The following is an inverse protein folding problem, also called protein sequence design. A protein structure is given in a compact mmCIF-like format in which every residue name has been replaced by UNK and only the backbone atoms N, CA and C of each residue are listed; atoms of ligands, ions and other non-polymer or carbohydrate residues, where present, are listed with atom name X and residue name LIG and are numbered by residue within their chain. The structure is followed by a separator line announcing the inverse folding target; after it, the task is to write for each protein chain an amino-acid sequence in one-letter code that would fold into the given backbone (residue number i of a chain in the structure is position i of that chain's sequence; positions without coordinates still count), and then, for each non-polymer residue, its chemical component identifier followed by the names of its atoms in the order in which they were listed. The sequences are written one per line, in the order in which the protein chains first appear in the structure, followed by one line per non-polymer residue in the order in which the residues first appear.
data_IF_693678593087
#
_entry.id   IF_693678593087
#
_cell.length_a   1.000
_cell.length_b   1.000
_cell.length_c   1.000
_cell.angle_alpha   90.00
_cell.angle_beta   90.00
_cell.angle_gamma   90.00
#
_symmetry.space_group_name_H-M   'P 1'
#
loop_
_entity.id
_entity.type
_entity.pdbx_description
1 polymer ?
#
# COMPACT_ATOMS: atom_id res chain seq x y z
N UNK A 1 7.55 9.63 -30.55
CA UNK A 1 6.47 9.05 -30.12
C UNK A 1 6.39 8.72 -28.33
N UNK A 2 5.70 9.93 -27.96
CA UNK A 2 6.07 9.11 -26.25
C UNK A 2 5.20 8.03 -25.88
N UNK A 3 5.25 7.19 -25.67
CA UNK A 3 4.40 6.16 -24.92
C UNK A 3 4.32 6.89 -23.56
N UNK A 4 2.85 7.43 -23.23
CA UNK A 4 2.26 7.13 -21.56
C UNK A 4 1.74 6.14 -20.90
N UNK A 5 3.04 5.93 -20.05
CA UNK A 5 2.07 4.83 -19.14
C UNK A 5 0.96 5.46 -18.14
N UNK A 6 -0.62 4.96 -18.20
CA UNK A 6 -1.45 5.34 -18.11
C UNK A 6 -1.32 4.85 -16.74
N UNK A 7 -0.82 5.05 -15.60
CA UNK A 7 -1.56 4.71 -14.28
C UNK A 7 -2.65 5.44 -14.02
N UNK A 8 -3.89 4.39 -14.31
CA UNK A 8 -5.28 4.92 -13.73
C UNK A 8 -5.04 5.41 -12.54
N UNK A 9 -4.88 6.56 -11.79
CA UNK A 9 -5.33 7.21 -10.71
C UNK A 9 -6.72 7.59 -11.06
N UNK A 10 -7.22 7.10 -9.59
CA UNK A 10 -8.64 7.56 -9.43
C UNK A 10 -8.95 8.94 -9.27
N UNK A 11 -9.32 9.59 -10.39
CA UNK A 11 -10.24 10.79 -10.15
C UNK A 11 -11.62 10.68 -10.07
N UNK A 12 -12.19 11.83 -9.24
CA UNK A 12 -13.67 11.89 -8.97
C UNK A 12 -14.71 12.18 -10.11
N UNK A 13 -14.77 11.50 -10.69
CA UNK A 13 -16.58 11.45 -11.64
C UNK A 13 -17.47 11.16 -10.44
N UNK A 14 -18.42 12.13 -10.37
CA UNK A 14 -19.36 11.69 -9.92
C UNK A 14 -20.29 11.56 -11.27
N UNK A 15 -20.89 10.24 -11.54
CA UNK A 15 -21.66 9.78 -12.65
C UNK A 15 -23.37 8.96 -11.76
N UNK A 16 -23.98 9.22 -12.27
CA UNK A 16 -25.74 8.34 -12.22
C UNK A 16 -25.64 7.20 -12.37
N UNK A 17 -25.46 6.64 -11.63
CA UNK A 17 -26.23 5.04 -11.37
C UNK A 17 -25.64 3.66 -10.43
N UNK A 18 -25.72 4.52 -9.71
CA UNK A 18 -25.81 3.22 -8.16
C UNK A 18 -24.79 1.91 -8.25
N UNK A 19 -23.74 1.87 -8.90
CA UNK A 19 -22.93 0.83 -8.88
C UNK A 19 -21.58 0.78 -9.03
N UNK A 20 -20.88 0.83 -7.43
CA UNK A 20 -19.55 1.15 -7.18
C UNK A 20 -18.51 0.13 -7.43
N UNK A 21 -17.60 0.31 -8.36
CA UNK A 21 -16.73 0.05 -8.77
C UNK A 21 -15.92 -1.24 -7.77
N UNK A 22 -16.14 -2.35 -8.24
CA UNK A 22 -14.78 -3.32 -6.96
C UNK A 22 -14.14 -3.32 -7.07
N UNK A 23 -12.73 -3.18 -6.02
CA UNK A 23 -11.60 -3.22 -6.56
C UNK A 23 -10.81 -4.47 -7.02
N UNK A 24 -10.14 -4.41 -7.85
CA UNK A 24 -9.85 -5.42 -9.26
C UNK A 24 -9.31 -7.19 -8.75
N UNK A 25 -9.33 -7.36 -7.74
CA UNK A 25 -9.25 -8.62 -7.11
C UNK A 25 -10.60 -9.44 -7.16
N UNK A 26 -11.62 -9.25 -6.72
CA UNK A 26 -12.45 -9.93 -7.42
C UNK A 26 -13.17 -10.39 -8.89
N UNK A 27 -13.72 -11.21 -8.96
CA UNK A 27 -13.64 -11.74 -10.48
C UNK A 27 -14.28 -10.54 -11.54
N UNK A 28 -13.22 -9.88 -11.73
CA UNK A 28 -13.38 -8.99 -13.19
C UNK A 28 -14.29 -9.73 -14.04
N UNK A 29 -15.26 -9.67 -14.34
CA UNK A 29 -16.29 -10.24 -15.25
C UNK A 29 -15.40 -10.31 -16.49
N UNK A 30 -15.03 -11.36 -17.31
CA UNK A 30 -14.14 -11.36 -18.34
C UNK A 30 -14.84 -10.91 -19.73
N UNK A 31 -15.69 -10.24 -19.58
CA UNK A 31 -15.94 -9.12 -20.80
C UNK A 31 -15.92 -7.86 -20.21
N UNK A 32 -15.38 -7.15 -19.56
CA UNK A 32 -14.68 -5.54 -19.03
C UNK A 32 -13.61 -5.53 -18.52
N UNK A 33 -12.37 -5.86 -19.76
CA UNK A 33 -11.89 -4.66 -19.79
C UNK A 33 -12.03 -4.18 -20.65
N UNK A 34 -13.20 -2.77 -20.43
CA UNK A 34 -13.23 -1.99 -21.86
C UNK A 34 -13.21 -1.37 -22.69
N UNK A 35 -11.75 -1.78 -22.80
CA UNK A 35 -10.82 -1.01 -24.17
C UNK A 35 -9.99 -2.11 -24.43
N UNK A 36 -10.08 -3.38 -24.91
CA UNK A 36 -8.67 -4.50 -25.78
C UNK A 36 -8.07 -4.01 -26.36
N UNK A 37 -7.91 -3.33 -27.01
CA UNK A 37 -7.50 -2.83 -28.04
C UNK A 37 -6.36 -1.44 -27.90
N UNK A 38 -6.75 -0.93 -26.38
CA UNK A 38 -5.51 0.45 -25.72
C UNK A 38 -4.67 -0.62 -24.43
N UNK A 39 -5.61 -1.61 -23.64
CA UNK A 39 -4.68 -2.26 -22.60
C UNK A 39 -3.51 -2.87 -23.12
N UNK A 40 -2.63 -2.29 -22.47
CA UNK A 40 -1.01 -2.74 -22.60
C UNK A 40 -0.81 -4.28 -21.28
N UNK A 41 -1.10 -4.34 -20.18
CA UNK A 41 -1.36 -5.32 -19.67
C UNK A 41 -2.14 -4.85 -17.83
N UNK A 42 -1.98 -5.43 -16.49
CA UNK A 42 -2.10 -5.10 -15.30
C UNK A 42 -1.19 -5.09 -14.46
N UNK A 43 -1.36 -4.41 -13.61
CA UNK A 43 0.10 -4.37 -12.32
C UNK A 43 -0.55 -4.89 -11.05
N UNK A 44 0.42 -5.86 -10.63
CA UNK A 44 0.18 -6.00 -8.92
C UNK A 44 0.74 -5.04 -8.03
N UNK A 45 0.05 -4.65 -7.00
CA UNK A 45 -0.16 -3.91 -5.78
C UNK A 45 -0.18 -4.44 -4.75
N UNK A 46 0.66 -3.72 -3.23
CA UNK A 46 -0.03 -3.97 -2.35
C UNK A 46 -0.02 -3.20 -1.23
N UNK A 47 -0.03 -2.15 -1.09
CA UNK A 47 -0.45 -1.03 -0.27
C UNK A 47 -1.97 -0.85 -0.64
N UNK A 48 -1.82 -0.17 -2.10
CA UNK A 48 -3.53 0.41 -2.64
C UNK A 48 -4.19 -0.71 -2.11
N UNK A 49 -3.90 -2.22 -2.92
CA UNK A 49 -4.77 -3.63 -2.69
C UNK A 49 -5.32 -3.71 -1.21
N UNK A 50 -3.97 -4.03 -0.15
CA UNK A 50 -4.64 -4.28 0.77
C UNK A 50 -5.42 -2.61 1.77
N UNK A 51 -5.15 -1.66 1.35
CA UNK A 51 -5.97 -0.53 1.55
C UNK A 51 -7.70 -0.30 1.36
N UNK A 52 -7.45 -0.95 -0.10
CA UNK A 52 -9.26 -1.42 -0.71
C UNK A 52 -9.47 -2.39 0.03
N UNK A 53 -9.01 -3.58 0.14
CA UNK A 53 -9.11 -4.58 1.16
C UNK A 53 -9.67 -4.46 2.44
N UNK A 54 -9.19 -3.43 3.47
CA UNK A 54 -9.80 -3.23 4.41
C UNK A 54 -10.80 -2.06 4.08
N UNK A 55 -10.46 -1.55 3.47
CA UNK A 55 -12.18 -0.18 3.01
C UNK A 55 -13.03 -1.07 2.63
N UNK A 56 -12.96 -2.30 1.66
CA UNK A 56 -14.39 -2.12 1.08
C UNK A 56 -15.25 -3.24 2.46
N UNK A 57 -13.77 -4.02 2.65
CA UNK A 57 -14.71 -4.96 4.17
C UNK A 57 -14.65 -5.05 5.72
N UNK A 58 -14.51 -3.43 5.78
CA UNK A 58 -14.36 -2.74 6.99
C UNK A 58 -15.61 -2.26 8.40
N UNK A 59 -16.36 -3.37 7.67
CA UNK A 59 -17.87 -3.93 8.72
C UNK A 59 -17.67 -5.09 8.65
N UNK A 60 -16.74 -5.91 8.37
CA UNK A 60 -16.55 -7.63 8.89
C UNK A 60 -15.33 -7.70 9.33
N UNK A 61 -15.84 -8.21 10.65
CA UNK A 61 -14.58 -8.43 11.52
C UNK A 61 -13.75 -9.47 11.70
N UNK A 62 -14.34 -10.50 10.71
CA UNK A 62 -13.57 -11.66 10.13
C UNK A 62 -12.57 -11.31 9.27
N UNK A 63 -12.42 -9.73 8.70
CA UNK A 63 -11.43 -9.61 7.65
C UNK A 63 -10.58 -8.68 8.06
N UNK A 64 -10.58 -8.28 9.47
CA UNK A 64 -9.03 -7.71 10.60
C UNK A 64 -7.85 -8.32 9.92
N UNK A 65 -6.84 -7.18 10.07
CA UNK A 65 -6.14 -7.34 9.14
C UNK A 65 -5.23 -7.80 10.28
N UNK A 66 -3.48 -8.17 10.34
CA UNK A 66 -2.43 -8.36 11.17
C UNK A 66 -1.95 -6.77 11.07
N UNK A 67 -0.35 -6.57 11.53
CA UNK A 67 -0.07 -5.69 10.91
C UNK A 67 0.67 -5.79 9.59
N UNK A 68 0.48 -4.37 9.27
CA UNK A 68 0.74 -4.85 7.02
C UNK A 68 1.97 -5.16 6.87
N UNK A 69 3.03 -5.33 7.95
CA UNK A 69 4.15 -5.75 7.59
C UNK A 69 4.22 -6.69 7.26
N UNK A 70 3.32 -7.78 7.91
CA UNK A 70 3.00 -9.21 8.14
C UNK A 70 2.23 -9.47 6.65
N UNK A 71 1.35 -9.18 6.03
CA UNK A 71 0.80 -9.12 4.67
C UNK A 71 1.17 -8.67 3.96
N UNK A 72 2.01 -10.09 3.16
CA UNK A 72 3.44 -9.93 2.44
C UNK A 72 2.65 -10.50 0.94
N UNK A 73 3.10 -10.56 -0.20
CA UNK A 73 2.53 -11.49 -1.33
C UNK A 73 2.50 -12.66 -1.45
N UNK A 74 2.73 -13.02 -0.06
CA UNK A 74 2.90 -14.67 0.15
C UNK A 74 1.94 -14.99 0.64
N UNK A 75 1.08 -14.48 1.09
CA UNK A 75 -0.26 -14.55 2.01
C UNK A 75 -1.22 -14.94 1.17
N UNK A 76 -2.02 -15.98 1.68
CA UNK A 76 -2.95 -16.74 1.17
C UNK A 76 -4.02 -15.97 -0.32
N UNK A 77 -4.87 -14.91 0.81
CA UNK A 77 -5.23 -13.90 -0.68
C UNK A 77 -4.12 -13.30 -1.48
N UNK A 78 -3.54 -12.83 -1.04
CA UNK A 78 -2.15 -12.25 -1.89
C UNK A 78 -1.76 -12.60 -3.05
N UNK A 79 -1.35 -14.10 -2.87
CA UNK A 79 -0.94 -15.15 -3.90
C UNK A 79 -1.97 -15.56 -4.96
N UNK A 80 -3.28 -16.10 -4.45
CA UNK A 80 -4.20 -16.06 -4.89
C UNK A 80 -4.59 -14.64 -6.21
N UNK A 81 -4.36 -13.43 -5.37
CA UNK A 81 -4.50 -12.21 -6.17
C UNK A 81 -2.94 -12.32 -7.33
N UNK A 82 -1.96 -12.31 -7.45
CA UNK A 82 -1.01 -12.55 -8.22
C UNK A 82 -0.86 -13.53 -8.88
N UNK A 83 -1.40 -15.13 -8.93
CA UNK A 83 -1.34 -16.16 -9.52
C UNK A 83 -2.88 -16.43 -10.64
N UNK A 84 -4.02 -15.30 -10.09
CA UNK A 84 -5.25 -14.61 -11.01
C UNK A 84 -5.00 -13.76 -11.73
N UNK A 85 -4.04 -12.71 -11.39
CA UNK A 85 -3.70 -11.74 -12.34
C UNK A 85 -3.26 -12.40 -13.61
N UNK A 86 -1.87 -12.85 -13.20
CA UNK A 86 -1.20 -13.31 -14.50
C UNK A 86 -1.79 -14.01 -15.49
N UNK A 87 -2.71 -15.33 -15.03
CA UNK A 87 -3.49 -16.09 -16.09
C UNK A 87 -4.59 -15.37 -16.50
N UNK A 88 -4.92 -14.05 -16.20
CA UNK A 88 -6.13 -13.20 -16.47
C UNK A 88 -5.30 -12.31 -17.48
N UNK A 89 -4.42 -11.90 -17.40
CA UNK A 89 -3.41 -11.10 -18.01
C UNK A 89 -2.97 -11.76 -19.72
N UNK A 90 -2.11 -12.87 -18.87
CA UNK A 90 -1.35 -14.06 -19.92
C UNK A 90 -2.63 -14.99 -20.90
N UNK A 91 -3.88 -15.21 -20.67
CA UNK A 91 -4.91 -15.53 -21.45
C UNK A 91 -5.53 -14.72 -22.52
N UNK A 92 -5.16 -12.88 -22.22
CA UNK A 92 -5.45 -12.51 -23.05
C UNK A 92 -4.21 -11.47 -24.16
N UNK A 93 -3.36 -11.84 -23.85
CA UNK A 93 -2.30 -11.50 -24.56
C UNK A 93 -1.69 -10.22 -24.14
N UNK A 94 -1.56 -9.80 -22.45
CA UNK A 94 -1.51 -8.50 -22.24
C UNK A 94 -0.44 -8.57 -20.94
N UNK A 95 0.23 -7.90 -20.72
CA UNK A 95 1.95 -8.17 -19.01
C UNK A 95 0.39 -8.27 -18.20
N UNK A 96 1.54 -9.31 -17.28
CA UNK A 96 1.56 -9.23 -15.94
C UNK A 96 2.28 -8.27 -15.20
N UNK A 97 2.71 -7.48 -14.78
CA UNK A 97 3.47 -6.37 -14.07
C UNK A 97 3.66 -7.03 -12.69
N UNK A 98 5.08 -7.36 -11.91
CA UNK A 98 4.91 -7.62 -10.59
C UNK A 98 5.25 -6.40 -9.97
N UNK A 99 5.75 -6.03 -8.25
CA UNK A 99 5.23 -5.01 -7.41
C UNK A 99 6.34 -4.14 -7.52
N UNK A 100 6.26 -3.07 -6.52
CA UNK A 100 6.93 -2.15 -5.90
C UNK A 100 8.34 -3.14 -5.08
N UNK A 101 9.58 -2.77 -5.33
CA UNK A 101 10.72 -2.54 -4.26
C UNK A 101 11.19 -0.72 -4.06
N UNK A 102 10.72 -0.57 -2.80
CA UNK A 102 10.63 0.59 -2.29
C UNK A 102 11.87 1.27 -1.49
N UNK A 103 12.64 0.01 -1.44
CA UNK A 103 14.03 0.23 -0.66
C UNK A 103 15.26 1.45 -1.28
N UNK A 104 15.49 2.39 -0.20
CA UNK A 104 16.56 3.32 -0.19
C UNK A 104 17.80 2.68 0.33
N UNK A 105 18.69 2.29 -0.74
CA UNK A 105 20.68 1.95 -0.37
C UNK A 105 20.40 2.07 1.46
N UNK A 106 20.92 1.54 2.12
CA UNK A 106 21.63 2.12 3.66
C UNK A 106 22.77 2.54 3.71
N UNK A 107 23.33 3.58 3.15
CA UNK A 107 24.68 3.68 2.96
C UNK A 107 25.51 3.61 4.20
N UNK A 108 25.43 3.74 5.35
CA UNK A 108 25.85 3.80 6.87
C UNK A 108 26.00 2.52 7.35
N UNK A 109 24.81 2.02 6.80
CA UNK A 109 25.07 0.61 7.69
C UNK A 109 24.75 -0.74 6.63
N UNK A 110 26.32 -1.39 6.26
CA UNK A 110 26.34 -2.22 5.13
C UNK A 110 25.49 -3.54 5.66
N UNK A 111 25.38 -3.97 6.63
CA UNK A 111 24.70 -5.25 6.80
C UNK A 111 23.24 -5.15 6.84
N UNK A 112 22.55 -3.77 7.56
CA UNK A 112 21.26 -3.95 7.07
C UNK A 112 21.13 -3.28 5.69
N UNK A 113 21.86 -2.82 4.44
CA UNK A 113 21.50 -2.78 3.19
C UNK A 113 21.80 -4.01 2.41
N UNK A 114 22.59 -4.83 2.84
CA UNK A 114 23.12 -6.24 2.14
C UNK A 114 21.24 -6.99 2.76
N UNK A 115 20.83 -6.95 3.82
CA UNK A 115 19.76 -7.72 4.26
C UNK A 115 18.20 -7.16 3.38
N UNK A 116 17.98 -5.84 3.13
CA UNK A 116 17.16 -5.48 2.14
C UNK A 116 17.64 -5.52 0.72
N UNK A 117 18.48 -6.07 0.38
CA UNK A 117 18.45 -5.78 -0.85
C UNK A 117 18.58 -7.68 -1.34
N UNK A 118 19.58 -8.07 -0.85
CA UNK A 118 18.67 -9.49 -0.43
C UNK A 118 17.22 -10.04 -0.32
N UNK A 119 16.47 -9.18 0.14
CA UNK A 119 15.07 -8.84 0.35
C UNK A 119 14.41 -8.71 -0.93
N UNK A 120 15.10 -7.90 -1.69
CA UNK A 120 14.48 -7.12 -3.05
C UNK A 120 15.07 -8.17 -4.22
N UNK A 121 16.15 -8.84 -3.91
CA UNK A 121 16.31 -9.91 -4.95
C UNK A 121 15.27 -11.18 -4.71
N UNK A 122 15.35 -11.51 -3.33
CA UNK A 122 14.41 -13.02 -3.42
C UNK A 122 12.75 -11.97 -3.88
N UNK A 123 12.27 -10.92 -3.90
CA UNK A 123 11.17 -10.83 -3.88
C UNK A 123 10.83 -10.97 -5.35
N UNK A 124 11.62 -10.34 -5.85
CA UNK A 124 12.01 -10.35 -7.67
C UNK A 124 12.03 -11.84 -8.44
N UNK A 125 12.83 -13.06 -7.53
CA UNK A 125 13.15 -13.68 -8.09
C UNK A 125 11.65 -14.42 -8.12
N UNK A 126 10.96 -14.55 -6.87
CA UNK A 126 9.51 -14.83 -6.91
C UNK A 126 8.60 -14.28 -7.57
N UNK A 127 8.67 -12.86 -8.42
CA UNK A 127 7.65 -12.97 -9.38
C UNK A 127 8.11 -12.72 -10.80
N UNK A 128 9.19 -12.80 -11.30
CA UNK A 128 9.95 -13.39 -12.51
C UNK A 128 9.13 -15.01 -12.50
N UNK A 129 9.30 -16.19 -11.65
CA UNK A 129 9.02 -17.17 -11.43
C UNK A 129 7.97 -17.76 -11.16
N UNK A 130 7.17 -16.73 -10.87
CA UNK A 130 5.58 -17.04 -10.48
C UNK A 130 4.56 -16.40 -12.44
N UNK A 131 5.51 -16.04 -12.78
CA UNK A 131 5.00 -15.94 -14.10
C UNK A 131 4.98 -14.19 -14.67
N UNK A 132 5.57 -13.00 -13.76
CA UNK A 132 5.18 -11.99 -14.35
C UNK A 132 5.98 -11.67 -15.20
N UNK A 133 5.82 -10.23 -16.38
CA UNK A 133 6.95 -10.04 -17.57
C UNK A 133 7.52 -8.87 -17.00
N UNK A 134 7.41 -8.35 -15.84
CA UNK A 134 8.40 -6.97 -15.81
C UNK A 134 7.99 -6.72 -13.91
N UNK A 135 8.73 -5.96 -13.49
CA UNK A 135 8.89 -5.12 -11.77
C UNK A 135 8.71 -3.57 -11.67
N UNK A 136 8.73 -3.44 -10.61
CA UNK A 136 8.88 -1.95 -10.48
C UNK A 136 9.94 -1.64 -9.06
N UNK A 137 10.92 -0.79 -9.35
CA UNK A 137 11.39 -0.39 -8.22
C UNK A 137 11.80 1.12 -8.06
N UNK A 138 11.90 1.89 -6.78
CA UNK A 138 11.32 3.35 -6.95
C UNK A 138 12.86 3.66 -6.36
N UNK A 139 14.07 2.95 -6.84
CA UNK A 139 15.29 3.73 -6.77
C UNK A 139 16.32 3.36 -7.24
N UNK A 140 16.48 4.34 -8.46
CA UNK A 140 17.77 3.47 -9.31
C UNK A 140 18.84 2.82 -9.24
N UNK A 141 19.48 2.56 -7.95
CA UNK A 141 20.40 1.60 -7.72
C UNK A 141 19.77 -0.03 -7.37
N UNK A 142 18.15 0.20 -7.20
CA UNK A 142 17.80 -1.14 -7.54
C UNK A 142 17.77 -1.77 -8.75
N UNK A 143 17.44 -1.10 -9.82
CA UNK A 143 17.29 -1.00 -11.27
C UNK A 143 18.18 -2.34 -12.22
N UNK A 144 20.04 -2.62 -11.02
CA UNK A 144 20.57 -3.54 -12.12
C UNK A 144 20.12 -4.88 -11.07
N UNK A 145 19.88 -4.72 -9.82
CA UNK A 145 19.09 -5.79 -8.77
C UNK A 145 18.27 -6.55 -10.29
N UNK A 146 17.05 -5.86 -10.10
CA UNK A 146 15.77 -6.59 -10.75
C UNK A 146 15.79 -6.83 -12.56
N UNK A 147 17.03 -6.13 -13.03
CA UNK A 147 17.41 -6.29 -14.53
C UNK A 147 18.41 -7.77 -14.14
N UNK A 148 19.43 -8.08 -13.54
CA UNK A 148 20.22 -9.44 -13.52
C UNK A 148 19.16 -10.49 -12.85
N UNK A 149 17.85 -10.40 -11.97
CA UNK A 149 17.14 -11.43 -11.49
C UNK A 149 16.10 -11.42 -12.68
N UNK A 150 15.71 -10.61 -13.92
CA UNK A 150 14.73 -10.87 -14.74
C UNK A 150 15.54 -11.52 -15.86
N UNK A 151 16.41 -10.99 -16.38
CA UNK A 151 17.36 -11.47 -17.71
C UNK A 151 17.47 -13.24 -17.23
N UNK A 152 17.98 -13.34 -16.13
CA UNK A 152 18.15 -14.81 -15.75
C UNK A 152 17.29 -15.26 -16.00
N UNK A 153 16.08 -15.23 -15.44
CA UNK A 153 14.83 -16.06 -15.30
C UNK A 153 14.14 -16.39 -16.39
N UNK A 154 13.83 -15.07 -16.88
CA UNK A 154 13.01 -14.34 -17.90
C UNK A 154 14.23 -13.92 -19.11
N UNK A 155 14.86 -15.17 -20.07
CA UNK A 155 15.25 -14.62 -21.21
C UNK A 155 15.06 -14.08 -22.31
N UNK A 156 13.23 -13.92 -22.24
CA UNK A 156 12.82 -13.87 -23.34
C UNK A 156 12.25 -12.09 -23.46
N UNK A 157 11.50 -11.60 -24.61
CA UNK A 157 10.82 -9.98 -23.70
C UNK A 157 10.15 -10.20 -22.85
N UNK A 158 9.55 -11.22 -22.55
CA UNK A 158 8.28 -11.01 -21.91
C UNK A 158 7.89 -13.28 -21.61
N UNK A 159 6.71 -13.24 -20.79
CA UNK A 159 6.24 -14.38 -20.14
C UNK A 159 4.74 -14.73 -20.89
N UNK A 160 4.36 -13.84 -21.60
CA UNK A 160 3.06 -13.58 -22.30
C UNK A 160 2.71 -15.58 -22.52
N UNK A 161 3.50 -15.85 -23.14
CA UNK A 161 3.35 -17.99 -22.93
C UNK A 161 3.41 -18.73 -21.97
N UNK A 162 3.14 -18.10 -20.77
CA UNK A 162 3.15 -18.93 -19.38
C UNK A 162 1.73 -18.82 -19.18
N UNK A 163 0.84 -19.48 -19.80
CA UNK A 163 -0.97 -19.07 -19.63
C UNK A 163 -1.52 -19.60 -18.11
N UNK A 164 -0.42 -19.97 -17.08
CA UNK A 164 -0.73 -20.62 -15.84
C UNK A 164 -2.66 -21.17 -16.06
N UNK A 165 -2.47 -22.11 -17.05
CA UNK A 165 -4.15 -22.70 -17.09
C UNK A 165 -4.22 -23.76 -16.12
N UNK A 166 -2.94 -24.05 -15.58
CA UNK A 166 -3.80 -25.24 -14.35
C UNK A 166 -3.99 -24.40 -12.78
N UNK A 167 -4.24 -22.81 -12.93
CA UNK A 167 -4.76 -22.00 -11.58
C UNK A 167 -6.16 -21.88 -11.68
N UNK A 168 -6.41 -22.56 -10.54
CA UNK A 168 -7.99 -21.87 -10.49
C UNK A 168 -8.37 -21.38 -9.19
N UNK A 169 -8.20 -19.90 -9.00
CA UNK A 169 -8.80 -19.01 -7.87
C UNK A 169 -10.18 -18.48 -7.52
N UNK A 170 -10.67 -19.00 -6.97
CA UNK A 170 -12.51 -18.97 -6.74
C UNK A 170 -12.08 -17.31 -5.81
N UNK A 171 -13.66 -16.83 -5.23
CA UNK A 171 -13.73 -15.25 -4.70
C UNK A 171 -13.51 -15.84 -3.39
N UNK A 172 -13.48 -16.91 -2.56
CA UNK A 172 -13.41 -17.20 -0.64
C UNK A 172 -11.67 -17.12 -1.13
N UNK A 173 -10.94 -17.31 -2.11
CA UNK A 173 -9.28 -17.61 -1.88
C UNK A 173 -8.90 -16.15 -1.77
N UNK A 174 -9.44 -14.85 -2.55
CA UNK A 174 -8.94 -13.56 -2.80
C UNK A 174 -9.52 -13.31 -1.42
N UNK A 175 -10.61 -13.58 -0.62
CA UNK A 175 -11.17 -13.16 0.94
C UNK A 175 -10.03 -14.11 1.90
N UNK A 176 -9.39 -15.05 1.72
CA UNK A 176 -8.81 -15.91 2.61
C UNK A 176 -7.57 -15.51 3.06
N UNK A 177 -7.79 -14.43 4.54
CA UNK A 177 -7.04 -13.62 5.43
C UNK A 177 -6.03 -14.48 6.05
N UNK A 178 -6.36 -15.80 5.94
CA UNK A 178 -5.91 -16.94 6.61
C UNK A 178 -5.94 -17.41 7.76
N UNK A 179 -7.04 -16.91 8.35
CA UNK A 179 -7.37 -17.10 9.79
C UNK A 179 -6.51 -16.89 11.05
N UNK A 180 -6.77 -17.66 11.98
CA UNK A 180 -5.75 -17.90 12.95
C UNK A 180 -3.80 -17.84 12.74
N UNK A 181 -3.72 -18.14 11.62
CA UNK A 181 -2.52 -18.12 11.23
C UNK A 181 -1.57 -17.30 10.73
N UNK A 182 -2.24 -16.36 9.73
CA UNK A 182 -1.35 -15.24 9.81
C UNK A 182 -1.29 -14.15 11.11
N UNK A 183 -2.40 -14.45 11.93
CA UNK A 183 -2.69 -13.82 12.79
C UNK A 183 -1.66 -14.35 13.96
N UNK A 184 -0.97 -15.80 13.97
CA UNK A 184 -0.64 -15.94 15.07
C UNK A 184 1.26 -15.49 14.91
N UNK A 185 1.15 -15.80 13.40
CA UNK A 185 2.37 -15.05 13.28
C UNK A 185 3.09 -13.63 13.07
N UNK A 186 2.14 -12.89 11.98
CA UNK A 186 1.98 -11.76 12.10
C UNK A 186 1.35 -10.48 13.46
N UNK A 187 0.29 -11.05 13.79
CA UNK A 187 -0.95 -10.31 15.12
C UNK A 187 -0.66 -8.59 14.42
N UNK A 188 -1.21 -8.14 15.79
CA UNK A 188 -1.07 -6.80 16.04
C UNK A 188 -0.35 -6.85 17.10
N UNK A 189 0.62 -5.03 17.02
CA UNK A 189 1.17 -4.98 17.94
C UNK A 189 1.64 -3.63 17.96
N UNK A 190 2.06 -3.55 19.57
CA UNK A 190 1.86 -1.93 19.53
C UNK A 190 2.92 -1.32 18.77
N UNK A 191 4.03 -2.02 18.72
CA UNK A 191 4.83 -1.33 17.21
C UNK A 191 4.49 -0.94 15.66
N UNK A 192 3.60 -2.14 15.60
CA UNK A 192 2.65 -2.02 14.12
C UNK A 192 2.19 -1.14 14.56
N UNK A 193 1.21 -0.43 15.21
CA UNK A 193 0.44 0.51 15.67
C UNK A 193 1.29 1.74 15.49
N UNK A 194 2.25 1.79 16.21
CA UNK A 194 3.35 3.13 16.45
C UNK A 194 3.91 3.60 15.23
N UNK A 195 4.35 2.16 14.17
CA UNK A 195 4.88 2.56 12.95
C UNK A 195 4.20 2.88 11.76
N UNK A 196 2.48 2.63 12.22
CA UNK A 196 1.56 2.92 11.53
C UNK A 196 1.38 5.03 11.61
N UNK A 197 1.52 5.06 13.40
CA UNK A 197 1.06 6.65 12.99
C UNK A 197 2.23 7.43 12.89
N UNK A 198 3.65 7.06 12.92
CA UNK A 198 4.81 7.56 12.61
C UNK A 198 4.76 8.06 11.27
N UNK A 199 4.52 6.51 10.17
CA UNK A 199 4.61 6.99 8.85
C UNK A 199 3.63 7.83 8.00
N UNK A 200 2.23 7.59 9.05
CA UNK A 200 0.69 8.12 8.18
C UNK A 200 1.37 9.77 8.67
N UNK A 201 1.37 10.21 9.77
CA UNK A 201 1.96 11.26 10.32
C UNK A 201 3.05 11.91 9.11
N UNK A 202 4.61 11.44 9.07
CA UNK A 202 5.19 11.86 8.43
C UNK A 202 4.64 12.37 6.80
N UNK A 203 4.53 11.02 6.27
CA UNK A 203 3.76 11.33 4.86
C UNK A 203 3.06 12.43 4.85
N UNK A 204 1.87 12.97 5.73
CA UNK A 204 0.48 13.34 5.64
C UNK A 204 1.07 14.66 5.76
N UNK A 205 2.14 15.09 6.94
CA UNK A 205 3.08 16.42 6.50
C UNK A 205 4.26 17.11 5.15
N UNK A 206 4.29 15.63 4.95
CA UNK A 206 4.99 15.86 4.01
C UNK A 206 4.21 16.27 2.10
N UNK A 207 3.09 15.55 2.28
CA UNK A 207 1.77 16.26 1.42
C UNK A 207 1.56 17.29 1.33
N UNK A 208 0.90 17.43 2.49
CA UNK A 208 0.66 18.94 2.46
C UNK A 208 1.38 19.94 2.83
N UNK A 209 2.69 19.53 2.59
CA UNK A 209 3.81 20.72 2.24
C UNK A 209 4.42 20.56 0.46
N UNK A 210 3.47 19.42 -0.31
CA UNK A 210 3.21 19.45 -1.75
C UNK A 210 4.49 18.69 -2.17
N UNK A 211 4.95 17.61 -1.30
CA UNK A 211 5.65 16.81 -1.62
C UNK A 211 5.17 15.33 -1.48
N UNK A 212 5.03 14.35 -2.43
CA UNK A 212 3.94 13.32 -2.69
C UNK A 212 4.93 11.93 -2.39
N UNK A 213 6.65 11.83 -2.52
CA UNK A 213 6.89 11.46 -3.04
C UNK A 213 8.27 11.36 -1.63
N UNK A 214 8.33 10.55 -0.64
CA UNK A 214 9.24 10.94 0.16
C UNK A 214 9.78 9.68 1.10
N UNK A 215 11.12 10.12 1.66
CA UNK A 215 11.98 9.21 2.16
C UNK A 215 11.79 8.76 3.88
N UNK A 216 10.91 7.69 4.24
CA UNK A 216 10.69 7.52 5.71
C UNK A 216 11.46 5.96 5.88
N UNK A 217 12.07 5.98 6.88
CA UNK A 217 12.68 4.99 7.36
C UNK A 217 13.23 4.11 6.46
N UNK A 218 14.15 4.90 5.69
CA UNK A 218 14.86 4.04 3.62
C UNK A 218 13.88 3.36 3.56
N UNK A 219 12.90 3.76 3.23
CA UNK A 219 11.89 3.68 2.38
C UNK A 219 11.10 4.71 1.46
N UNK A 220 10.85 4.62 -0.12
CA UNK A 220 10.29 5.83 -0.62
C UNK A 220 8.72 5.62 -0.49
N UNK A 221 8.29 6.32 0.45
CA UNK A 221 7.09 6.18 0.65
C UNK A 221 6.00 7.12 -0.08
N UNK A 222 4.80 6.84 -0.22
CA UNK A 222 3.66 7.31 -1.43
C UNK A 222 2.35 7.11 -0.73
N UNK A 223 1.62 7.94 -1.25
CA UNK A 223 0.20 8.06 -0.86
C UNK A 223 -0.54 6.69 0.18
N UNK A 224 -0.42 4.92 -0.91
CA UNK A 224 -0.62 4.03 -0.86
C UNK A 224 -0.23 3.71 1.49
N UNK A 225 0.70 3.84 0.92
CA UNK A 225 1.55 3.84 2.31
C UNK A 225 0.46 4.36 3.48
N UNK A 226 0.38 6.05 3.18
CA UNK A 226 -0.35 6.34 4.55
C UNK A 226 -1.82 5.81 4.22
N UNK A 227 -2.15 5.48 3.30
CA UNK A 227 -3.58 5.01 3.71
C UNK A 227 -3.85 3.92 3.96
N UNK A 228 -3.21 2.52 3.48
CA UNK A 228 -3.08 1.51 4.43
C UNK A 228 -2.57 1.83 6.04
N UNK A 229 -1.65 2.86 6.22
CA UNK A 229 -1.23 3.22 7.78
C UNK A 229 -2.97 3.60 8.56
N UNK A 230 -3.24 4.58 8.32
CA UNK A 230 -4.38 4.77 8.37
C UNK A 230 -5.87 3.95 8.51
N UNK A 231 -5.92 3.40 7.40
CA UNK A 231 -7.11 2.59 7.58
C UNK A 231 -6.99 1.24 8.44
N UNK A 232 -5.76 0.58 8.52
CA UNK A 232 -5.31 -0.19 9.48
C UNK A 232 -5.44 0.16 10.78
N UNK A 233 -4.78 0.85 11.37
CA UNK A 233 -5.01 1.76 12.75
C UNK A 233 -6.85 1.92 12.66
N UNK A 234 -7.68 2.63 12.16
CA UNK A 234 -9.39 2.75 12.00
C UNK A 234 -10.07 1.28 12.18
N UNK A 235 -9.33 0.41 11.48
CA UNK A 235 -10.05 -1.16 11.29
C UNK A 235 -10.10 -1.93 12.30
N UNK A 236 -8.43 -1.91 13.41
CA UNK A 236 -8.44 -2.04 14.44
C UNK A 236 -8.77 -1.64 15.71
N UNK A 237 -9.41 0.14 15.63
CA UNK A 237 -9.96 0.36 16.51
C UNK A 237 -11.50 -0.04 16.79
N UNK A 238 -11.65 0.45 15.19
CA UNK A 238 -13.14 -0.21 14.81
C UNK A 238 -13.94 -1.23 15.41
N UNK A 239 -12.92 -2.39 15.49
CA UNK A 239 -13.44 -3.78 15.87
C UNK A 239 -13.07 -4.15 17.28
N UNK A 240 -11.97 -3.42 17.99
CA UNK A 240 -11.87 -3.63 19.14
C UNK A 240 -10.90 -4.62 19.16
N UNK A 241 -9.89 -4.67 18.38
CA UNK A 241 -8.97 -5.47 18.13
C UNK A 241 -8.27 -5.89 19.27
N UNK A 242 -7.30 -6.24 19.64
CA UNK A 242 -6.35 -6.88 20.72
C UNK A 242 -4.93 -7.68 20.22
N UNK A 243 -3.94 -6.35 20.43
CA UNK A 243 -2.58 -6.62 20.24
C UNK A 243 -1.98 -7.94 20.97
N UNK A 244 -0.89 -8.46 20.51
CA UNK A 244 0.02 -9.59 21.32
C UNK A 244 -0.31 -9.09 22.57
N UNK A 245 0.25 -8.18 22.54
CA UNK A 245 0.35 -7.82 24.26
C UNK A 245 -0.60 -7.65 25.34
N UNK A 246 -1.50 -8.15 24.61
CA UNK A 246 -2.83 -8.09 25.62
C UNK A 246 -3.65 -6.79 25.46
N UNK A 247 -3.23 -6.05 24.80
CA UNK A 247 -4.10 -4.60 25.19
C UNK A 247 -5.40 -4.18 23.93
N UNK A 248 -6.43 -3.85 23.82
CA UNK A 248 -7.41 -3.47 23.18
C UNK A 248 -7.08 -1.96 22.66
N UNK A 249 -6.85 -2.44 21.13
CA UNK A 249 -6.56 -0.54 20.44
C UNK A 249 -8.15 0.11 20.19
N UNK A 250 -7.84 0.85 21.40
CA UNK A 250 -8.75 1.78 21.75
C UNK A 250 -8.58 3.13 21.33
N UNK A 251 -9.58 3.97 20.97
CA UNK A 251 -9.70 5.55 20.28
C UNK A 251 -8.64 5.98 20.94
N UNK A 252 -8.74 6.27 22.75
CA UNK A 252 -8.25 7.36 23.92
C UNK A 252 -6.46 6.70 23.06
N UNK A 253 -6.30 5.73 23.34
CA UNK A 253 -4.77 5.05 23.19
C UNK A 253 -4.02 5.48 21.89
N UNK A 254 -4.92 5.32 20.63
CA UNK A 254 -4.24 5.59 19.35
C UNK A 254 -4.16 6.99 19.19
N UNK A 255 -4.96 7.82 20.03
CA UNK A 255 -5.19 9.75 19.67
C UNK A 255 -3.58 9.91 20.84
N UNK A 256 -3.90 9.10 22.20
CA UNK A 256 -2.28 9.07 22.89
C UNK A 256 -1.10 8.93 21.97
N UNK A 257 -1.16 7.65 21.06
CA UNK A 257 0.44 7.41 20.58
C UNK A 257 0.74 8.32 19.53
N UNK A 258 -0.28 8.55 18.72
CA UNK A 258 -0.47 9.70 17.76
C UNK A 258 0.09 11.17 18.57
N UNK A 259 -0.27 11.70 19.31
CA UNK A 259 0.28 12.73 20.28
C UNK A 259 2.38 12.50 20.68
N UNK A 260 2.33 11.62 20.61
CA UNK A 260 3.67 11.01 21.64
C UNK A 260 4.34 11.11 20.27
N UNK A 261 4.43 10.71 18.68
CA UNK A 261 5.37 10.63 17.55
C UNK A 261 4.81 12.38 17.40
N UNK A 262 3.65 13.20 17.74
CA UNK A 262 4.21 14.48 17.12
C UNK A 262 5.35 15.41 17.77
N UNK A 263 5.30 15.14 19.10
CA UNK A 263 6.27 14.97 20.17
C UNK A 263 7.92 14.87 20.22
N UNK A 264 7.40 13.63 19.54
CA UNK A 264 8.51 12.94 18.96
C UNK A 264 9.32 13.77 17.51
N UNK A 265 8.83 14.49 16.53
CA UNK A 265 8.62 14.66 15.50
C UNK A 265 8.92 16.28 16.37
N UNK A 266 8.29 16.89 17.14
CA UNK A 266 8.96 18.02 17.58
C UNK A 266 10.20 18.07 17.95
N UNK A 267 10.83 17.01 19.07
CA UNK A 267 12.07 16.75 19.60
C UNK A 267 13.26 16.70 18.50
N UNK A 268 12.91 15.91 17.89
CA UNK A 268 14.41 16.06 16.46
C UNK A 268 13.93 17.07 15.75
N UNK A 269 13.48 17.89 14.73
CA UNK A 269 13.46 19.25 14.49
C UNK A 269 13.75 20.66 15.20
N UNK A 270 13.25 20.32 16.46
CA UNK A 270 13.66 21.16 17.25
C UNK A 270 12.07 22.70 17.23
N UNK A 271 11.76 23.57 17.98
CA UNK A 271 10.65 24.33 17.97
C UNK A 271 10.08 24.84 17.58
N UNK A 272 11.26 25.95 16.38
CA UNK A 272 11.06 26.21 15.72
C UNK A 272 10.98 26.45 14.48
N UNK A 273 11.11 25.21 13.84
CA UNK A 273 10.99 24.40 12.54
C UNK A 273 10.30 23.52 13.09
N UNK A 274 9.54 23.15 13.78
CA UNK A 274 8.34 22.29 14.18
C UNK A 274 6.85 23.03 14.00
N UNK A 275 7.29 24.70 14.59
CA UNK A 275 6.30 25.73 14.34
C UNK A 275 5.52 26.03 12.89
N UNK A 276 6.86 26.31 12.28
CA UNK A 276 6.74 26.27 10.31
C UNK A 276 6.30 25.02 9.97
N UNK A 277 6.03 23.74 10.48
CA UNK A 277 5.90 23.05 9.33
C UNK A 277 4.52 22.21 9.68
N UNK A 278 4.08 21.55 8.99
CA UNK A 278 2.63 21.15 8.57
C UNK A 278 2.17 20.12 9.46
N UNK A 279 3.03 19.45 10.55
CA UNK A 279 2.80 18.60 11.91
C UNK A 279 1.59 18.64 12.28
N UNK A 280 1.32 20.09 13.00
CA UNK A 280 -0.49 20.43 13.43
C UNK A 280 -1.23 19.50 12.95
N UNK A 281 -1.45 20.36 11.86
CA UNK A 281 -2.13 20.23 10.90
C UNK A 281 -2.44 18.76 10.38
N UNK A 282 -1.25 17.73 10.14
CA UNK A 282 -1.67 16.31 9.55
C UNK A 282 -2.08 15.28 11.12
N UNK A 283 -1.49 15.89 12.09
CA UNK A 283 -1.85 15.14 13.48
C UNK A 283 -3.68 15.21 13.56
N UNK A 284 -4.08 16.38 13.30
CA UNK A 284 -5.49 16.92 13.53
C UNK A 284 -6.64 16.24 12.15
N UNK A 285 -6.17 15.82 11.20
CA UNK A 285 -6.41 15.55 10.18
C UNK A 285 -6.50 13.86 9.99
N UNK A 286 -5.24 13.50 10.45
CA UNK A 286 -5.58 11.80 10.78
C UNK A 286 -5.80 11.26 12.10
N UNK A 287 -6.13 12.43 13.21
CA UNK A 287 -6.79 11.94 14.38
C UNK A 287 -8.47 12.26 14.11
N UNK A 288 -8.66 12.65 13.23
CA UNK A 288 -10.44 12.27 12.93
C UNK A 288 -10.72 11.59 12.27
N UNK A 289 -9.96 10.55 11.59
CA UNK A 289 -9.80 9.07 10.68
C UNK A 289 -9.38 8.00 11.50
N UNK A 290 -9.14 7.61 12.03
CA UNK A 290 -8.29 6.38 12.96
C UNK A 290 -9.10 6.03 14.34
N UNK A 291 -10.01 6.69 14.27
CA UNK A 291 -10.60 6.95 15.81
C UNK A 291 -11.88 5.84 15.71
N UNK A 292 -11.96 4.86 14.64
CA UNK A 292 -13.44 3.68 14.32
C UNK A 292 -14.71 4.54 14.24
N UNK A 293 -14.81 5.77 13.88
CA UNK A 293 -15.86 6.87 13.47
C UNK A 293 -16.24 6.79 11.69
N UNK A 294 -16.62 7.54 11.42
CA UNK A 294 -16.76 7.80 10.29
C UNK A 294 -15.27 7.52 9.04
N UNK A 295 -15.62 6.70 8.07
CA UNK A 295 -14.61 6.35 7.51
C UNK A 295 -14.12 7.20 5.89
N UNK A 296 -12.74 8.31 5.93
CA UNK A 296 -12.55 8.67 4.51
C UNK A 296 -12.33 7.79 3.10
N UNK A 297 -13.18 7.79 2.11
CA UNK A 297 -12.78 7.07 1.19
C UNK A 297 -10.90 7.08 0.78
N UNK A 298 -10.17 8.46 1.10
CA UNK A 298 -9.36 8.68 0.47
C UNK A 298 -8.24 10.17 1.51
N UNK A 299 -7.32 9.51 1.95
CA UNK A 299 -6.66 10.76 2.53
C UNK A 299 -6.65 12.41 1.96
N UNK A 300 -5.94 11.75 0.62
CA UNK A 300 -5.66 13.02 -0.29
C UNK A 300 -6.84 13.99 -0.36
N UNK A 301 -8.37 13.45 -0.44
CA UNK A 301 -9.57 14.50 -0.43
C UNK A 301 -9.64 15.17 1.18
N UNK A 302 -9.37 14.40 2.18
CA UNK A 302 -8.84 15.27 3.04
C UNK A 302 -7.80 16.41 3.35
N UNK A 303 -6.59 16.31 2.84
CA UNK A 303 -5.83 17.35 2.50
C UNK A 303 -5.84 17.72 1.17
N UNK A 304 -6.72 18.05 0.81
CA UNK A 304 -6.16 18.81 -0.90
C UNK A 304 -6.50 20.09 -0.48
N UNK A 305 -7.72 20.81 0.50
CA UNK A 305 -8.29 21.86 0.49
C UNK A 305 -7.25 22.68 0.91
N UNK A 306 -6.41 22.07 2.19
CA UNK A 306 -5.48 22.53 2.51
C UNK A 306 -3.95 22.82 2.25
N UNK A 307 -3.77 22.16 1.15
CA UNK A 307 -3.11 22.46 -0.10
C UNK A 307 -3.53 23.68 -1.32
N UNK A 308 -4.17 23.49 -1.89
CA UNK A 308 -5.20 24.21 -3.27
C UNK A 308 -5.47 25.71 -2.44
N UNK A 309 -5.77 26.25 -1.33
CA UNK A 309 -6.48 26.89 -1.48
C UNK A 309 -5.79 27.76 -0.36
N UNK A 310 -5.60 29.42 -0.80
CA UNK A 310 -4.86 30.10 -0.90
C UNK A 310 -5.07 30.88 0.41
N UNK A 311 -4.38 30.72 1.52
CA UNK A 311 -5.27 31.52 3.01
C UNK A 311 -5.74 33.01 2.21
N UNK A 312 -6.75 33.18 2.92
CA UNK A 312 -7.44 34.90 2.26
C UNK A 312 -6.37 35.73 2.32
N UNK A 313 -6.29 36.72 1.83
CA UNK A 313 -5.10 37.81 2.26
C UNK A 313 -5.83 38.69 3.72
N UNK A 314 -5.36 38.37 4.69
CA UNK A 314 -5.01 39.15 5.45
C UNK A 314 -5.81 41.17 5.25
N UNK A 315 -7.13 41.45 5.12
CA UNK A 315 -7.06 42.58 4.93
C UNK A 315 -6.75 43.05 6.27
#
# INVERSE_FOLDING_TARGET
MRQGLIQESYGSGRERNGRGWIGSGMPVNPARISAPALSAGLNCGRWDYIFSFIKKLRNHRQYVLPDRSAVTMTSPFMDAYVRLLIKTCHKRGVHAMGGMAAQIPIKDDPAANSAALAKVRADKEREVTAGHDGTWVAHPELVKIALEVFNKHMPQPNQLFVRRDDVNVTAADLLCVGGGLLLADGGITERGLRDNLSVGLAYMESWLRGVGCVPIHNLMEDAATAEISRSQVWQWVRHGAITREGRVVSAPWVLQILQEEVEAAKGKMGAQRFAASKYALAAELLAGTITGGPYSDFLTTLCYDHIVTKPASRM
#
